data_IF_637130573906
#
_entry.id   IF_637130573906
#
_cell.length_a   1.000
_cell.length_b   1.000
_cell.length_c   1.000
_cell.angle_alpha   90.00
_cell.angle_beta   90.00
_cell.angle_gamma   90.00
#
_symmetry.space_group_name_H-M   'P 1'
#
loop_
_entity.id
_entity.type
_entity.pdbx_description
1 polymer ?
#
# COMPACT_ATOMS: atom_id res chain seq x y z
N UNK A 1 26.88 -13.49 25.65
CA UNK A 1 27.93 -13.26 25.15
C UNK A 1 28.63 -14.14 24.42
N UNK A 2 28.74 -15.68 25.05
CA UNK A 2 29.41 -16.61 24.56
C UNK A 2 30.65 -16.39 25.22
N UNK A 3 31.44 -15.04 25.73
CA UNK A 3 32.64 -15.29 26.37
C UNK A 3 32.55 -16.04 27.86
N UNK A 4 33.16 -17.44 28.00
CA UNK A 4 33.44 -17.90 29.41
C UNK A 4 34.69 -17.69 30.24
N UNK A 5 34.70 -17.96 31.40
CA UNK A 5 36.22 -17.91 31.56
C UNK A 5 37.08 -19.07 31.84
N UNK A 6 38.35 -18.97 31.76
CA UNK A 6 39.46 -20.31 31.45
C UNK A 6 39.34 -20.79 29.81
N UNK A 7 38.85 -19.80 28.81
CA UNK A 7 38.77 -20.18 27.38
C UNK A 7 39.40 -19.52 26.73
N UNK A 8 40.33 -19.78 25.56
CA UNK A 8 41.53 -19.00 24.75
C UNK A 8 40.01 -18.53 23.97
N UNK A 9 40.60 -17.19 23.52
CA UNK A 9 39.57 -16.20 23.05
C UNK A 9 40.39 -15.26 22.25
N UNK A 10 39.66 -15.51 20.92
CA UNK A 10 40.20 -14.39 19.78
C UNK A 10 39.97 -13.08 19.75
N UNK A 11 40.20 -12.28 18.97
CA UNK A 11 39.94 -10.69 18.45
C UNK A 11 38.77 -10.77 17.86
N UNK A 12 38.75 -11.48 17.07
CA UNK A 12 37.27 -11.73 16.04
C UNK A 12 36.10 -12.32 17.52
N UNK A 13 35.66 -13.15 18.27
CA UNK A 13 35.07 -13.24 18.85
C UNK A 13 34.08 -11.84 19.96
N UNK A 14 35.03 -10.74 20.32
CA UNK A 14 34.53 -9.81 20.48
C UNK A 14 33.10 -9.06 19.54
N UNK A 15 33.27 -8.73 17.94
CA UNK A 15 32.30 -8.29 17.69
C UNK A 15 31.14 -9.08 17.79
N UNK A 16 31.02 -10.54 17.90
CA UNK A 16 30.44 -11.63 17.71
C UNK A 16 29.54 -11.89 19.06
N UNK A 17 30.07 -11.81 20.05
CA UNK A 17 29.99 -10.98 21.44
C UNK A 17 28.94 -10.06 21.36
N UNK A 18 29.49 -9.32 21.39
CA UNK A 18 28.49 -7.66 21.14
C UNK A 18 27.60 -8.29 20.18
N UNK A 19 27.63 -8.32 19.02
CA UNK A 19 26.55 -8.36 18.09
C UNK A 19 25.30 -9.61 18.81
N UNK A 20 25.56 -10.92 19.46
CA UNK A 20 24.22 -11.34 20.47
C UNK A 20 23.94 -10.89 20.81
N UNK A 21 24.88 -9.87 21.98
CA UNK A 21 24.43 -9.49 22.90
C UNK A 21 23.37 -8.10 22.62
N UNK A 22 23.41 -7.57 21.79
CA UNK A 22 22.37 -6.70 20.60
C UNK A 22 21.74 -7.10 20.04
N UNK A 23 21.61 -8.51 19.84
CA UNK A 23 20.68 -9.25 19.05
C UNK A 23 19.05 -9.72 20.25
N UNK A 24 19.49 -9.66 21.95
CA UNK A 24 18.74 -9.86 22.64
C UNK A 24 18.05 -8.58 23.16
N UNK A 25 18.03 -7.29 21.90
CA UNK A 25 17.10 -6.33 22.08
C UNK A 25 17.41 -5.30 23.42
N UNK A 26 18.00 -5.78 24.51
CA UNK A 26 17.59 -5.45 26.28
C UNK A 26 18.45 -4.26 26.31
N UNK A 27 19.80 -3.53 25.55
CA UNK A 27 20.66 -2.98 26.14
C UNK A 27 20.48 -2.07 24.54
N UNK A 28 20.79 -0.21 25.08
CA UNK A 28 21.20 0.64 24.47
C UNK A 28 22.88 0.48 23.72
N UNK A 29 23.38 0.11 24.78
CA UNK A 29 25.20 0.38 24.26
C UNK A 29 25.84 -1.27 25.05
N UNK A 30 26.79 -1.44 24.41
CA UNK A 30 27.56 -2.60 24.76
C UNK A 30 29.11 -2.68 24.22
N UNK A 31 29.99 -2.25 25.34
CA UNK A 31 31.35 -2.39 24.99
C UNK A 31 31.85 -3.37 25.58
N UNK A 32 33.20 -3.75 25.24
CA UNK A 32 33.94 -4.86 25.73
C UNK A 32 35.26 -3.83 25.86
N UNK A 33 35.36 -4.01 26.82
CA UNK A 33 37.27 -3.72 27.90
C UNK A 33 38.10 -4.55 27.95
N UNK A 34 39.15 -5.11 27.38
CA UNK A 34 39.98 -6.01 28.15
C UNK A 34 41.15 -5.17 28.44
N UNK A 35 41.71 -6.01 29.71
CA UNK A 35 43.63 -5.80 30.26
C UNK A 35 43.81 -6.28 30.07
N UNK A 36 45.20 -6.39 29.71
CA UNK A 36 46.64 -7.52 29.64
C UNK A 36 46.88 -7.60 30.32
N UNK A 37 46.47 -8.86 31.56
CA UNK A 37 47.37 -9.34 32.69
C UNK A 37 48.42 -10.02 32.43
N UNK A 38 49.77 -9.84 32.96
CA UNK A 38 51.03 -10.40 33.02
C UNK A 38 50.97 -11.79 32.92
N UNK A 39 51.56 -12.69 32.28
CA UNK A 39 51.28 -14.21 32.20
C UNK A 39 50.05 -14.83 31.03
N UNK A 40 49.34 -14.29 30.07
CA UNK A 40 49.13 -14.82 28.72
C UNK A 40 47.28 -14.61 29.04
N UNK A 41 47.36 -13.72 30.55
CA UNK A 41 45.69 -14.06 30.65
C UNK A 41 45.23 -12.30 29.93
N UNK A 42 43.59 -12.66 30.00
CA UNK A 42 43.41 -11.41 29.54
C UNK A 42 42.25 -11.05 30.28
N UNK A 43 41.99 -9.98 31.21
CA UNK A 43 40.50 -9.62 32.16
C UNK A 43 39.72 -8.98 31.19
N UNK A 44 38.42 -9.60 31.11
CA UNK A 44 37.23 -9.47 30.10
C UNK A 44 36.49 -8.52 30.89
N UNK A 45 36.07 -7.22 30.77
CA UNK A 45 34.71 -6.78 31.13
C UNK A 45 33.75 -6.14 30.22
N UNK A 46 32.88 -6.73 30.45
CA UNK A 46 31.70 -6.11 29.52
C UNK A 46 30.87 -4.92 30.31
N UNK A 47 30.70 -3.86 29.45
CA UNK A 47 29.81 -3.04 30.29
C UNK A 47 28.73 -2.64 29.02
N UNK A 48 27.79 -3.10 29.72
CA UNK A 48 26.35 -2.73 29.37
C UNK A 48 25.29 -1.64 29.40
N UNK A 49 24.69 -1.07 28.29
CA UNK A 49 23.70 0.06 29.26
C UNK A 49 22.11 -0.36 28.48
N UNK A 50 21.72 -0.43 29.64
CA UNK A 50 20.36 -1.54 29.98
C UNK A 50 19.51 -0.31 29.27
N UNK A 51 18.67 -1.16 27.94
CA UNK A 51 17.00 0.37 27.30
C UNK A 51 16.22 -0.01 28.22
N UNK A 52 15.68 1.35 28.24
CA UNK A 52 14.60 2.50 28.85
C UNK A 52 13.25 1.44 29.01
N UNK A 53 12.72 1.06 30.02
CA UNK A 53 11.07 1.12 29.18
C UNK A 53 10.24 2.29 29.49
N UNK A 54 9.17 2.24 28.16
CA UNK A 54 7.88 3.58 28.39
C UNK A 54 7.26 3.21 29.99
N UNK A 55 7.71 4.54 30.78
CA UNK A 55 6.33 4.50 32.12
C UNK A 55 5.07 4.83 31.25
N UNK A 56 4.93 6.30 31.76
CA UNK A 56 3.50 7.18 31.06
C UNK A 56 4.09 7.88 29.62
N UNK A 57 3.49 8.04 28.91
CA UNK A 57 3.01 8.77 27.85
C UNK A 57 2.19 9.82 27.53
N UNK A 58 2.71 11.38 27.83
CA UNK A 58 2.11 12.05 27.92
C UNK A 58 2.17 13.40 26.79
N UNK A 59 0.96 14.21 26.44
CA UNK A 59 1.01 15.01 25.29
C UNK A 59 0.75 15.87 25.60
N UNK A 60 1.72 17.19 25.04
CA UNK A 60 1.52 18.65 25.52
C UNK A 60 1.35 19.56 24.33
N UNK A 61 0.72 20.80 24.42
CA UNK A 61 0.37 21.24 23.00
C UNK A 61 -0.48 20.80 22.19
N UNK A 62 -0.97 19.84 22.18
CA UNK A 62 -1.74 19.40 21.42
C UNK A 62 -3.06 19.53 21.38
N UNK A 63 -3.69 20.62 20.96
CA UNK A 63 -5.40 21.77 20.79
C UNK A 63 -6.01 20.84 19.71
N UNK A 64 -5.67 20.36 18.38
CA UNK A 64 -6.11 20.34 17.41
C UNK A 64 -6.32 18.41 17.37
N UNK A 65 -5.78 18.15 17.81
CA UNK A 65 -5.64 16.37 17.90
C UNK A 65 -5.48 15.88 19.10
N UNK A 66 -6.48 15.30 19.71
CA UNK A 66 -7.00 14.86 20.99
C UNK A 66 -6.21 13.47 21.48
N UNK A 67 -5.68 13.09 22.68
CA UNK A 67 -4.66 12.15 23.18
C UNK A 67 -5.27 10.55 22.80
N UNK A 68 -6.59 10.55 22.64
CA UNK A 68 -7.08 9.41 22.59
C UNK A 68 -6.50 8.67 21.41
N UNK A 69 -6.24 9.54 20.37
CA UNK A 69 -6.00 9.32 19.05
C UNK A 69 -4.60 9.29 18.58
N UNK A 70 -3.63 9.27 19.28
CA UNK A 70 -2.42 9.31 19.45
C UNK A 70 -2.45 7.96 20.40
N UNK A 71 -2.68 7.79 21.41
CA UNK A 71 -3.00 6.62 21.66
C UNK A 71 -3.68 5.28 21.18
N UNK A 72 -4.82 5.57 20.34
CA UNK A 72 -4.66 4.42 18.89
C UNK A 72 -3.78 4.24 18.06
N UNK A 73 -3.52 5.43 17.40
CA UNK A 73 -2.31 4.96 16.28
C UNK A 73 -1.03 5.07 16.72
N UNK A 74 -0.28 5.62 17.87
CA UNK A 74 0.55 5.15 18.12
C UNK A 74 1.00 4.17 18.36
N UNK A 75 -0.07 3.44 19.40
CA UNK A 75 0.00 1.96 20.34
C UNK A 75 1.42 1.76 21.10
N UNK A 76 2.18 2.93 21.63
CA UNK A 76 2.83 2.77 22.36
C UNK A 76 2.47 2.67 23.59
N UNK A 77 2.88 0.81 24.40
CA UNK A 77 2.69 0.72 25.28
C UNK A 77 3.50 0.83 26.33
N UNK A 78 2.85 0.84 27.77
CA UNK A 78 3.73 0.54 29.27
C UNK A 78 4.16 -0.31 29.37
N UNK A 79 5.86 -0.59 29.83
CA UNK A 79 6.49 -1.86 29.50
C UNK A 79 7.18 -1.78 28.14
N UNK A 80 7.31 -1.59 27.32
CA UNK A 80 7.47 -1.32 26.23
C UNK A 80 9.01 -0.88 25.86
N UNK A 81 10.02 -1.52 25.48
CA UNK A 81 11.55 -1.13 25.47
C UNK A 81 11.94 0.18 24.30
N UNK A 82 12.12 1.44 24.94
CA UNK A 82 12.14 2.77 24.06
C UNK A 82 13.61 2.56 23.39
N UNK A 83 13.12 1.99 21.87
CA UNK A 83 14.30 2.31 21.21
C UNK A 83 14.52 3.74 20.55
N UNK A 84 15.34 4.15 19.84
CA UNK A 84 15.97 5.44 18.91
C UNK A 84 15.15 5.63 17.92
N UNK A 85 14.74 4.48 17.39
CA UNK A 85 14.23 4.21 16.22
C UNK A 85 12.69 4.41 16.01
N UNK A 86 12.30 3.68 17.35
CA UNK A 86 10.74 3.78 17.27
C UNK A 86 10.30 5.17 17.80
N UNK A 87 10.84 6.41 18.35
CA UNK A 87 10.41 7.56 19.01
C UNK A 87 10.23 8.14 17.63
N UNK A 88 11.63 8.01 16.72
CA UNK A 88 11.55 8.62 15.35
C UNK A 88 10.14 8.20 14.83
N UNK A 89 9.61 7.18 14.37
CA UNK A 89 8.63 6.54 14.01
C UNK A 89 7.64 7.44 14.24
N UNK A 90 7.06 6.93 15.52
CA UNK A 90 6.29 7.56 16.36
C UNK A 90 6.30 9.02 15.90
N UNK A 91 7.15 10.12 16.09
CA UNK A 91 7.15 11.25 15.58
C UNK A 91 6.50 11.50 14.23
N UNK A 92 7.28 10.64 13.65
CA UNK A 92 6.76 10.81 11.80
C UNK A 92 5.62 10.25 11.45
N UNK A 93 4.83 9.41 12.36
CA UNK A 93 3.18 8.82 12.31
C UNK A 93 2.61 10.44 12.92
N UNK A 94 2.91 11.00 13.94
CA UNK A 94 2.47 12.05 14.87
C UNK A 94 2.21 13.35 13.68
N UNK A 95 3.85 13.41 13.22
CA UNK A 95 3.88 14.34 12.15
C UNK A 95 2.47 14.55 10.84
N UNK A 96 2.05 13.23 10.67
CA UNK A 96 1.35 12.17 9.41
C UNK A 96 -0.36 13.05 9.64
N UNK A 97 -0.52 12.71 11.21
CA UNK A 97 -1.85 12.85 11.38
C UNK A 97 -2.04 14.69 11.78
N UNK A 98 -0.94 15.28 11.77
CA UNK A 98 -1.54 16.98 11.75
C UNK A 98 -1.16 17.26 10.25
N UNK A 99 -0.57 16.74 9.58
CA UNK A 99 -0.06 17.03 8.37
C UNK A 99 -1.72 17.11 6.93
N UNK A 100 -2.27 15.62 7.83
CA UNK A 100 -4.01 15.50 7.19
C UNK A 100 -4.80 16.07 7.44
N UNK A 101 -4.59 17.17 8.61
CA UNK A 101 -5.41 18.13 9.20
C UNK A 101 -5.04 19.73 8.40
N UNK A 102 -3.85 19.62 7.78
CA UNK A 102 -3.52 20.97 7.47
C UNK A 102 -2.15 21.80 8.00
N UNK A 103 -1.85 21.16 9.42
CA UNK A 103 -1.09 21.47 10.13
C UNK A 103 0.67 20.71 9.71
N UNK A 104 0.94 21.21 8.50
CA UNK A 104 2.29 20.63 7.75
C UNK A 104 3.65 21.16 8.56
N UNK A 105 3.83 22.69 9.36
CA UNK A 105 4.52 22.90 9.91
C UNK A 105 4.63 22.23 11.90
N UNK A 106 3.73 21.48 11.92
CA UNK A 106 3.72 20.75 13.22
C UNK A 106 5.06 20.33 14.08
N UNK A 107 5.75 21.28 14.78
CA UNK A 107 6.58 20.59 15.65
C UNK A 107 6.67 19.50 16.28
N UNK A 108 7.54 18.37 16.75
CA UNK A 108 7.73 17.82 17.65
C UNK A 108 8.61 17.20 18.05
N UNK A 109 8.48 17.38 20.03
CA UNK A 109 10.02 17.09 20.40
C UNK A 109 9.74 16.20 21.43
N UNK A 110 10.39 15.10 22.06
CA UNK A 110 10.19 14.21 22.74
C UNK A 110 11.35 14.53 23.93
N UNK A 111 10.74 14.35 25.31
CA UNK A 111 11.47 14.56 26.29
C UNK A 111 11.33 13.11 27.29
N UNK A 112 11.87 12.71 27.44
CA UNK A 112 12.30 11.27 28.65
C UNK A 112 12.78 11.78 29.75
N UNK A 113 11.74 11.40 30.72
CA UNK A 113 12.04 11.84 32.10
C UNK A 113 11.80 10.48 33.13
N UNK A 114 12.87 10.17 33.84
CA UNK A 114 12.73 9.29 34.85
C UNK A 114 11.60 9.25 35.58
N UNK A 115 10.95 8.22 35.43
CA UNK A 115 9.97 8.53 36.14
C UNK A 115 9.80 7.77 37.13
N UNK A 116 9.06 8.93 38.20
CA UNK A 116 8.91 8.59 39.93
C UNK A 116 7.72 7.70 40.33
N UNK A 117 7.00 7.18 39.39
CA UNK A 117 5.55 6.12 39.64
C UNK A 117 6.15 4.81 40.12
N UNK A 118 6.80 4.04 38.89
CA UNK A 118 6.98 2.95 38.47
C UNK A 118 8.35 2.35 39.18
N UNK A 119 8.66 2.59 39.71
CA UNK A 119 10.33 1.90 40.36
C UNK A 119 9.79 0.78 41.34
N UNK A 120 8.53 0.79 41.53
CA UNK A 120 8.00 -0.74 42.69
C UNK A 120 7.15 -1.61 41.96
N UNK A 121 7.01 -1.79 40.70
CA UNK A 121 6.18 -2.68 39.89
C UNK A 121 6.45 -4.41 39.49
N UNK A 122 8.07 -4.04 39.59
CA UNK A 122 8.81 -5.32 39.49
C UNK A 122 9.54 -5.92 40.58
N UNK A 123 9.05 -6.76 41.39
CA UNK A 123 9.65 -7.57 42.16
C UNK A 123 10.56 -8.01 41.97
N UNK A 124 11.59 -7.36 42.85
CA UNK A 124 13.13 -8.30 43.28
C UNK A 124 14.09 -8.79 42.12
N UNK A 125 13.93 -8.50 41.31
CA UNK A 125 15.39 -8.63 40.47
C UNK A 125 15.31 -8.19 39.02
N UNK A 126 16.68 -6.94 38.64
CA UNK A 126 16.93 -5.73 37.65
C UNK A 126 15.68 -5.08 37.78
N UNK A 127 16.43 -3.36 38.36
CA UNK A 127 15.74 -2.07 38.29
C UNK A 127 16.12 -1.88 36.57
N UNK A 128 14.88 -2.00 36.32
CA UNK A 128 15.45 -1.66 34.77
C UNK A 128 14.60 -0.18 34.32
N UNK A 129 15.12 0.92 33.68
CA UNK A 129 14.93 2.28 34.13
C UNK A 129 13.62 2.28 33.77
N UNK A 130 12.67 2.99 34.55
CA UNK A 130 11.43 3.61 33.84
C UNK A 130 11.32 4.70 33.05
N UNK A 131 10.91 5.67 32.08
CA UNK A 131 10.88 6.84 31.52
C UNK A 131 9.52 6.91 30.91
N UNK A 132 9.18 7.99 31.62
CA UNK A 132 8.38 8.90 30.82
C UNK A 132 8.65 9.04 29.37
N UNK A 133 7.85 9.32 28.34
CA UNK A 133 7.87 9.35 26.83
C UNK A 133 7.18 11.09 27.25
N UNK A 134 7.49 12.19 27.04
CA UNK A 134 6.61 13.14 26.83
C UNK A 134 7.06 14.52 25.37
N UNK A 135 5.64 14.48 24.44
CA UNK A 135 5.85 14.35 23.11
C UNK A 135 5.51 15.95 23.53
N UNK A 136 6.51 16.74 23.22
CA UNK A 136 6.12 18.45 23.26
C UNK A 136 5.53 18.26 22.18
N UNK A 137 4.39 19.31 21.76
CA UNK A 137 3.70 19.94 20.24
C UNK A 137 3.82 20.88 19.93
N UNK A 138 4.35 21.52 18.85
CA UNK A 138 4.27 23.03 18.61
C UNK A 138 3.23 22.64 17.15
N UNK A 139 1.67 23.44 17.34
CA UNK A 139 0.88 22.92 15.90
C UNK A 139 1.04 23.69 15.08
N UNK A 140 1.50 25.00 15.49
CA UNK A 140 1.81 26.14 14.42
C UNK A 140 0.19 26.38 13.46
N UNK A 141 0.56 27.40 12.43
CA UNK A 141 -0.81 27.47 11.98
C UNK A 141 -0.94 26.62 10.81
N UNK A 142 -2.46 26.47 10.31
CA UNK A 142 -3.26 25.61 9.62
C UNK A 142 -2.51 26.58 7.97
N UNK A 143 -2.15 25.44 7.42
CA UNK A 143 -1.52 25.78 5.46
C UNK A 143 -2.83 25.39 4.95
N UNK A 144 -3.43 26.40 3.98
CA UNK A 144 -4.32 26.30 3.37
C UNK A 144 -3.81 26.72 2.00
N UNK A 145 -4.09 25.17 0.79
CA UNK A 145 -4.02 25.17 -0.56
C UNK A 145 -4.59 26.24 -1.27
N UNK A 146 -4.32 27.67 -1.84
CA UNK A 146 -4.25 28.39 -2.61
C UNK A 146 -4.82 28.22 -3.80
N UNK A 147 -3.77 28.08 -4.81
CA UNK A 147 -3.80 27.47 -6.15
C UNK A 147 -2.80 26.12 -6.26
N UNK A 148 -3.69 25.49 -7.50
CA UNK A 148 -2.92 24.48 -8.25
C UNK A 148 -2.78 24.78 -9.83
N UNK A 149 -1.87 24.90 -10.20
CA UNK A 149 -1.62 25.23 -11.31
C UNK A 149 -0.83 23.77 -12.19
N UNK A 150 -0.60 23.97 -13.64
CA UNK A 150 -0.31 22.75 -14.50
C UNK A 150 0.53 23.43 -15.61
N UNK A 151 1.71 22.95 -15.82
CA UNK A 151 2.73 23.27 -16.91
C UNK A 151 3.40 22.49 -17.77
N UNK A 152 2.76 22.68 -18.87
CA UNK A 152 3.33 21.12 -20.12
C UNK A 152 2.07 20.40 -20.78
N UNK A 153 0.69 21.29 -20.03
CA UNK A 153 -0.63 20.84 -20.54
C UNK A 153 -1.13 21.66 -21.53
N UNK A 154 -0.96 21.05 -22.77
CA UNK A 154 -1.35 21.86 -24.27
C UNK A 154 -3.26 21.44 -24.56
N UNK A 155 -3.49 20.22 -24.29
CA UNK A 155 -4.58 19.90 -24.44
C UNK A 155 -5.64 20.03 -24.08
N UNK A 156 -5.32 20.26 -22.56
CA UNK A 156 -6.61 20.29 -21.53
C UNK A 156 -6.39 21.51 -20.69
N UNK A 157 -7.46 22.14 -20.77
CA UNK A 157 -7.29 23.55 -19.39
C UNK A 157 -7.12 23.25 -18.27
N UNK A 158 -6.60 23.83 -17.37
CA UNK A 158 -6.38 23.67 -15.68
C UNK A 158 -7.51 23.18 -14.89
N UNK A 159 -9.02 24.36 -15.54
CA UNK A 159 -10.04 23.99 -15.17
C UNK A 159 -10.24 23.01 -15.35
N UNK A 160 -10.37 22.23 -15.95
CA UNK A 160 -10.58 20.89 -16.26
C UNK A 160 -9.71 19.78 -15.53
N UNK A 161 -8.30 19.88 -15.08
CA UNK A 161 -7.74 19.26 -14.64
C UNK A 161 -8.19 19.36 -13.26
N UNK A 162 -8.19 20.56 -12.71
CA UNK A 162 -8.45 20.89 -11.50
C UNK A 162 -9.64 20.10 -11.18
N UNK A 163 -10.70 19.73 -12.12
CA UNK A 163 -11.93 19.74 -11.78
C UNK A 163 -12.05 18.03 -11.68
N UNK A 164 -10.76 16.98 -12.02
CA UNK A 164 -10.61 16.01 -11.72
C UNK A 164 -10.39 15.68 -10.38
N UNK A 165 -9.56 16.70 -9.72
CA UNK A 165 -8.78 16.67 -8.43
C UNK A 165 -10.10 16.99 -7.49
N UNK A 166 -10.79 15.40 -6.86
CA UNK A 166 -11.59 15.88 -5.86
C UNK A 166 -11.36 15.77 -4.62
N UNK A 167 -10.04 15.09 -3.86
CA UNK A 167 -9.99 14.69 -2.98
C UNK A 167 -9.01 16.33 -2.65
N UNK A 168 -7.98 16.78 -3.45
CA UNK A 168 -7.41 18.25 -3.56
C UNK A 168 -7.77 19.18 -3.67
N UNK A 169 -8.38 20.11 -2.70
CA UNK A 169 -9.29 21.05 -3.31
C UNK A 169 -8.45 22.55 -2.91
N UNK A 170 -8.78 23.49 -3.76
CA UNK A 170 -8.27 24.70 -3.64
C UNK A 170 -9.07 25.73 -2.95
N UNK A 171 -8.71 26.71 -2.18
CA UNK A 171 -9.68 27.28 -1.59
C UNK A 171 -10.54 28.47 -2.24
N UNK A 172 -12.04 28.12 -2.04
CA UNK A 172 -12.98 28.95 -2.80
C UNK A 172 -13.92 29.33 -1.18
N UNK A 173 -14.65 30.69 -1.77
CA UNK A 173 -15.34 31.26 -0.68
C UNK A 173 -16.54 30.03 -0.31
N UNK A 174 -16.64 28.91 -0.87
CA UNK A 174 -17.65 28.09 -0.11
C UNK A 174 -17.11 26.52 0.10
N UNK A 175 -15.37 26.80 0.17
CA UNK A 175 -15.06 25.37 0.61
C UNK A 175 -13.96 26.05 1.92
N UNK A 176 -13.92 26.55 2.55
CA UNK A 176 -13.45 27.51 3.33
C UNK A 176 -12.43 26.34 4.24
N UNK A 177 -13.61 25.36 4.55
CA UNK A 177 -13.07 24.09 5.57
C UNK A 177 -12.42 22.82 5.29
N UNK A 178 -12.45 22.38 3.94
CA UNK A 178 -11.72 21.79 3.11
C UNK A 178 -10.13 21.95 2.38
N UNK A 179 -9.83 22.87 2.62
CA UNK A 179 -8.74 23.53 2.18
C UNK A 179 -7.48 22.56 2.36
N UNK A 180 -7.40 22.19 3.69
CA UNK A 180 -6.11 21.64 4.07
C UNK A 180 -5.37 20.49 3.12
N UNK A 181 -4.06 20.80 2.94
CA UNK A 181 -2.70 19.75 1.94
C UNK A 181 -2.98 18.81 2.67
N UNK A 182 -3.14 17.64 2.23
CA UNK A 182 -2.24 16.37 2.28
C UNK A 182 -2.04 15.96 0.73
N UNK A 183 -0.97 15.29 1.17
CA UNK A 183 -0.04 14.18 -0.03
C UNK A 183 -0.15 13.41 -0.74
N UNK A 184 -1.02 12.33 0.53
CA UNK A 184 -1.77 11.15 0.09
C UNK A 184 -3.15 11.32 -0.82
N UNK A 185 -3.54 12.32 -0.64
CA UNK A 185 -5.09 13.09 -1.63
C UNK A 185 -4.15 13.21 -2.78
N UNK A 186 -3.14 14.27 -2.77
CA UNK A 186 -2.44 15.05 -4.01
C UNK A 186 -2.13 13.42 -5.38
N UNK A 187 -1.45 12.56 -4.09
CA UNK A 187 -0.96 11.39 -5.04
C UNK A 187 -2.18 10.64 -5.80
N UNK A 188 -3.20 10.23 -4.74
CA UNK A 188 -4.82 10.04 -5.60
C UNK A 188 -5.56 10.75 -6.64
N UNK A 189 -5.29 12.10 -6.40
CA UNK A 189 -5.59 12.82 -7.73
C UNK A 189 -4.76 13.31 -9.11
N UNK A 190 -3.67 12.62 -8.33
CA UNK A 190 -2.13 12.46 -9.66
C UNK A 190 -2.76 11.04 -11.08
N UNK A 191 -3.00 10.34 -9.94
CA UNK A 191 -3.60 8.86 -10.40
C UNK A 191 -4.66 9.10 -11.57
N UNK A 192 -5.67 10.01 -10.77
CA UNK A 192 -7.03 9.83 -11.88
C UNK A 192 -6.80 11.24 -12.48
N UNK A 193 -6.08 11.76 -12.87
CA UNK A 193 -5.09 12.94 -13.74
C UNK A 193 -4.59 11.83 -15.02
N UNK A 194 -3.61 10.87 -14.61
CA UNK A 194 -2.74 10.24 -15.30
C UNK A 194 -3.77 9.03 -16.24
N UNK A 195 -5.26 8.45 -15.31
CA UNK A 195 -5.90 7.71 -16.10
C UNK A 195 -7.09 8.68 -16.89
N UNK A 196 -7.14 10.03 -16.50
CA UNK A 196 -8.14 10.80 -17.38
C UNK A 196 -7.19 10.80 -18.89
N UNK A 197 -6.07 11.19 -18.95
CA UNK A 197 -5.23 11.33 -19.85
C UNK A 197 -4.98 10.09 -20.88
N UNK A 198 -4.43 8.87 -19.92
CA UNK A 198 -4.78 7.45 -20.69
C UNK A 198 -5.87 7.28 -21.26
N UNK A 199 -7.14 7.31 -20.97
CA UNK A 199 -8.07 7.63 -21.60
C UNK A 199 -8.76 7.96 -22.53
N UNK A 200 -8.04 9.02 -22.85
CA UNK A 200 -8.63 10.46 -23.68
C UNK A 200 -7.16 10.15 -25.36
N UNK A 201 -6.12 8.74 -24.94
CA UNK A 201 -5.30 8.60 -26.21
C UNK A 201 -4.22 8.94 -25.56
N UNK A 202 -3.53 9.41 -24.89
CA UNK A 202 -2.25 10.26 -24.30
C UNK A 202 -1.42 9.09 -23.07
N UNK A 203 -1.40 7.66 -24.14
CA UNK A 203 -0.82 6.14 -22.94
C UNK A 203 0.38 6.95 -22.37
N UNK A 204 1.42 7.71 -22.85
CA UNK A 204 2.67 7.84 -22.48
C UNK A 204 2.10 9.09 -21.36
N UNK A 205 1.65 9.96 -20.86
CA UNK A 205 1.06 10.91 -19.96
C UNK A 205 1.69 10.79 -18.81
N UNK A 206 2.59 11.63 -18.34
CA UNK A 206 3.35 11.50 -16.67
C UNK A 206 3.34 12.55 -16.63
N UNK A 207 3.30 12.77 -15.20
CA UNK A 207 3.43 13.84 -14.24
C UNK A 207 5.19 13.69 -13.41
N UNK A 208 5.94 14.95 -14.37
CA UNK A 208 7.68 15.01 -14.42
C UNK A 208 7.78 14.96 -12.55
N UNK A 209 7.33 15.99 -12.48
CA UNK A 209 7.37 16.76 -10.69
C UNK A 209 6.12 17.48 -10.06
N UNK A 210 6.20 17.74 -8.74
CA UNK A 210 5.86 18.32 -8.03
C UNK A 210 5.97 19.32 -7.58
N UNK A 211 5.97 20.97 -7.37
CA UNK A 211 6.44 21.79 -6.51
C UNK A 211 5.78 22.68 -5.35
N UNK A 212 5.98 22.83 -4.32
CA UNK A 212 5.17 23.21 -3.40
C UNK A 212 5.58 24.19 -3.06
N UNK A 213 4.93 25.93 -3.35
CA UNK A 213 5.53 27.21 -3.42
C UNK A 213 4.81 27.58 -2.24
N UNK A 214 5.48 28.14 -0.71
CA UNK A 214 4.79 28.94 -0.23
C UNK A 214 4.62 30.00 -0.09
N UNK A 215 3.68 31.06 0.13
CA UNK A 215 3.22 31.95 0.20
C UNK A 215 4.45 32.67 1.07
N UNK A 216 4.91 33.99 1.56
CA UNK A 216 5.94 34.31 2.32
C UNK A 216 5.56 34.68 3.78
N UNK A 217 4.05 34.40 4.23
CA UNK A 217 3.32 34.45 5.24
C UNK A 217 3.41 33.09 5.70
N UNK A 218 3.29 32.13 5.03
CA UNK A 218 3.62 30.34 5.27
C UNK A 218 2.04 30.24 5.97
N UNK A 219 0.98 31.20 5.05
CA UNK A 219 -0.38 30.76 5.51
C UNK A 219 -1.42 29.72 4.25
N UNK A 220 -0.37 30.33 2.96
CA UNK A 220 -1.17 29.27 1.77
C UNK A 220 0.24 28.89 1.25
N UNK A 221 -0.06 27.86 0.35
CA UNK A 221 0.45 27.59 -0.66
C UNK A 221 -0.30 26.99 -1.87
N UNK A 222 0.58 27.24 -2.98
CA UNK A 222 0.89 26.80 -4.16
C UNK A 222 1.23 25.56 -4.74
N UNK A 223 0.46 24.51 -5.46
CA UNK A 223 1.15 23.32 -6.18
C UNK A 223 1.06 23.86 -7.54
N UNK A 224 2.47 23.59 -8.29
CA UNK A 224 2.62 23.22 -9.79
C UNK A 224 3.23 21.95 -9.79
N UNK A 225 2.25 21.18 -11.09
CA UNK A 225 2.14 20.08 -11.48
C UNK A 225 2.97 20.12 -12.62
N UNK A 226 4.20 19.90 -13.32
CA UNK A 226 5.00 19.71 -14.60
C UNK A 226 4.42 18.53 -15.12
N UNK A 227 3.87 18.43 -16.42
CA UNK A 227 2.98 17.37 -16.41
C UNK A 227 3.90 17.46 -18.29
N UNK A 228 3.98 16.18 -18.89
CA UNK A 228 4.02 15.42 -20.11
C UNK A 228 2.77 15.08 -20.64
N UNK A 229 2.52 15.45 -21.74
CA UNK A 229 1.29 14.87 -22.21
C UNK A 229 1.25 13.57 -23.15
N UNK A 230 2.96 13.39 -24.01
CA UNK A 230 2.93 12.29 -24.87
C UNK A 230 2.13 12.74 -25.65
N UNK A 231 2.76 12.01 -27.18
CA UNK A 231 1.69 11.58 -28.27
C UNK A 231 0.20 10.94 -28.15
N UNK A 232 -0.82 11.40 -28.83
CA UNK A 232 -2.02 10.88 -29.19
C UNK A 232 -2.34 9.55 -29.89
N UNK A 233 -2.17 8.59 -29.10
CA UNK A 233 -1.96 7.06 -30.14
C UNK A 233 -3.65 6.73 -30.32
N UNK A 234 -3.08 5.85 -31.63
CA UNK A 234 -4.22 5.35 -32.35
C UNK A 234 -4.06 3.59 -32.00
N UNK A 235 -5.15 2.97 -32.41
CA UNK A 235 -4.65 1.47 -32.54
C UNK A 235 -4.14 1.28 -34.13
N UNK A 236 -3.21 0.86 -34.85
CA UNK A 236 -2.90 0.70 -35.99
C UNK A 236 -3.13 -1.09 -36.58
N UNK A 237 -2.33 -1.54 -35.68
CA UNK A 237 -2.90 -3.30 -35.98
C UNK A 237 -2.66 -4.14 -35.00
N UNK A 238 -3.52 -5.42 -34.96
CA UNK A 238 -3.23 -6.54 -33.78
C UNK A 238 -2.53 -7.57 -34.26
N UNK A 239 -2.19 -8.44 -33.57
CA UNK A 239 -1.49 -9.99 -34.16
C UNK A 239 -1.35 -10.74 -32.91
N UNK A 240 -1.39 -11.88 -33.35
CA UNK A 240 -1.83 -13.03 -32.31
C UNK A 240 -0.84 -13.63 -31.98
N UNK A 241 -0.38 -15.03 -31.44
CA UNK A 241 0.60 -15.92 -31.32
C UNK A 241 0.24 -16.61 -29.90
N UNK A 242 0.80 -17.74 -30.53
CA UNK A 242 0.00 -18.90 -28.96
C UNK A 242 -0.88 -19.41 -28.89
N UNK A 243 -2.50 -19.08 -29.51
CA UNK A 243 -3.79 -19.34 -29.97
C UNK A 243 -3.87 -20.49 -30.53
N UNK A 244 -5.13 -21.05 -29.77
CA UNK A 244 -4.90 -22.70 -30.64
C UNK A 244 -6.46 -23.04 -30.71
N UNK A 245 -7.26 -22.80 -29.61
CA UNK A 245 -8.59 -23.20 -28.67
C UNK A 245 -9.38 -22.07 -29.39
N UNK A 246 -9.41 -20.71 -30.20
CA UNK A 246 -9.92 -19.66 -30.74
C UNK A 246 -9.25 -19.56 -31.97
N UNK A 247 -9.91 -19.07 -33.37
CA UNK A 247 -9.36 -18.03 -34.48
C UNK A 247 -8.95 -16.62 -33.86
N UNK A 248 -8.23 -16.15 -34.84
CA UNK A 248 -7.74 -14.76 -35.09
C UNK A 248 -9.35 -13.52 -35.09
N UNK A 249 -10.32 -14.43 -35.80
CA UNK A 249 -11.38 -13.90 -35.95
C UNK A 249 -12.31 -13.34 -34.77
N UNK A 250 -12.22 -14.72 -34.21
CA UNK A 250 -13.13 -14.95 -32.70
C UNK A 250 -12.18 -13.77 -31.81
N UNK A 251 -11.18 -13.88 -31.33
CA UNK A 251 -10.06 -13.25 -30.92
C UNK A 251 -10.23 -11.43 -30.76
N UNK A 252 -9.86 -11.28 -32.46
CA UNK A 252 -10.20 -9.70 -32.47
C UNK A 252 -11.74 -9.16 -32.68
N UNK A 253 -13.24 -10.17 -32.37
CA UNK A 253 -14.35 -9.83 -32.07
C UNK A 253 -14.41 -9.64 -30.74
N UNK A 254 -13.60 -10.35 -29.95
CA UNK A 254 -13.60 -10.16 -28.69
C UNK A 254 -12.86 -9.06 -27.76
N UNK A 255 -12.30 -8.79 -28.37
CA UNK A 255 -11.06 -7.35 -28.48
C UNK A 255 -11.84 -6.40 -28.49
N UNK A 256 -12.88 -6.55 -29.47
CA UNK A 256 -13.92 -5.00 -29.84
C UNK A 256 -12.90 -3.93 -29.85
N UNK A 257 -12.03 -4.22 -29.96
CA UNK A 257 -11.47 -2.39 -30.99
C UNK A 257 -10.88 -2.64 -32.30
N UNK A 258 -10.94 -1.30 -32.68
CA UNK A 258 -11.19 -1.60 -34.02
C UNK A 258 -9.76 -0.50 -34.55
N UNK A 259 -8.74 -0.96 -36.09
CA UNK A 259 -7.59 -0.28 -36.58
C UNK A 259 -8.34 1.16 -36.62
N UNK A 260 -7.22 2.05 -36.07
CA UNK A 260 -7.69 3.76 -36.58
C UNK A 260 -8.42 4.19 -35.28
N UNK A 261 -9.10 3.52 -34.28
CA UNK A 261 -9.66 4.10 -32.91
C UNK A 261 -8.71 4.39 -32.45
N UNK A 262 -8.94 5.55 -31.63
CA UNK A 262 -7.49 6.28 -30.45
C UNK A 262 -7.73 4.91 -29.20
N UNK A 263 -6.62 5.05 -28.91
CA UNK A 263 -6.47 4.60 -27.53
C UNK A 263 -7.03 5.30 -26.25
N UNK A 264 -7.41 4.27 -25.29
CA UNK A 264 -8.04 4.26 -24.13
C UNK A 264 -7.74 2.96 -23.46
N UNK A 265 -7.08 3.39 -22.42
CA UNK A 265 -5.99 2.36 -21.01
C UNK A 265 -7.54 1.48 -20.64
N UNK A 266 -8.80 2.34 -20.17
CA UNK A 266 -9.96 1.68 -19.65
C UNK A 266 -10.33 0.64 -20.55
N UNK A 267 -10.68 1.03 -22.17
CA UNK A 267 -11.65 0.42 -22.94
C UNK A 267 -10.56 -1.04 -23.28
N UNK A 268 -8.67 -1.14 -23.38
CA UNK A 268 -7.86 -1.78 -23.74
C UNK A 268 -7.83 -2.52 -22.97
N UNK A 269 -7.78 -2.62 -21.47
CA UNK A 269 -7.66 -3.26 -19.78
C UNK A 269 -8.89 -4.24 -19.99
N UNK A 270 -10.50 -3.70 -20.54
CA UNK A 270 -10.68 -4.28 -20.42
C UNK A 270 -11.47 -5.31 -21.53
N UNK A 271 -10.43 -4.76 -22.58
CA UNK A 271 -10.52 -5.88 -23.64
C UNK A 271 -10.17 -7.06 -23.51
N UNK A 272 -8.76 -7.03 -22.99
CA UNK A 272 -7.51 -7.80 -22.97
C UNK A 272 -8.61 -8.75 -21.48
N UNK A 273 -8.37 -7.92 -20.25
CA UNK A 273 -8.50 -8.92 -19.25
C UNK A 273 -10.26 -9.38 -18.84
N UNK A 274 -11.19 -8.91 -18.90
CA UNK A 274 -12.13 -9.25 -19.21
C UNK A 274 -12.83 -9.84 -20.41
N UNK A 275 -12.83 -9.12 -21.53
CA UNK A 275 -13.41 -9.95 -22.45
C UNK A 275 -12.73 -11.23 -23.07
N UNK A 276 -11.08 -11.15 -23.67
CA UNK A 276 -10.34 -11.62 -24.44
C UNK A 276 -10.03 -13.30 -22.93
N UNK A 277 -9.87 -12.75 -21.60
CA UNK A 277 -9.59 -13.59 -20.76
C UNK A 277 -10.68 -14.48 -20.00
N UNK A 278 -11.72 -13.50 -20.36
CA UNK A 278 -13.22 -14.12 -19.99
C UNK A 278 -13.53 -15.26 -21.01
N UNK A 279 -13.26 -15.13 -22.33
CA UNK A 279 -13.62 -16.16 -23.07
C UNK A 279 -12.53 -17.79 -22.95
N UNK A 280 -11.41 -18.31 -22.43
CA UNK A 280 -10.64 -18.53 -22.21
C UNK A 280 -11.40 -19.07 -20.92
N UNK A 281 -11.46 -18.35 -20.10
CA UNK A 281 -12.31 -18.72 -18.36
C UNK A 281 -13.57 -19.40 -18.40
N UNK A 282 -13.97 -19.19 -19.64
CA UNK A 282 -15.58 -19.73 -19.83
C UNK A 282 -15.35 -21.15 -20.28
N UNK A 283 -14.45 -21.80 -21.09
CA UNK A 283 -13.88 -22.73 -21.18
C UNK A 283 -12.94 -23.75 -20.35
N UNK A 284 -12.86 -23.35 -19.07
CA UNK A 284 -11.75 -23.96 -18.24
C UNK A 284 -10.53 -23.73 -18.13
N UNK A 285 -10.68 -22.76 -18.64
CA UNK A 285 -8.74 -22.20 -19.24
C UNK A 285 -8.41 -20.91 -18.02
N UNK A 286 -8.13 -21.05 -16.81
CA UNK A 286 -8.43 -20.34 -15.72
C UNK A 286 -6.92 -19.71 -15.70
N UNK A 287 -5.95 -20.48 -16.13
CA UNK A 287 -4.66 -20.08 -15.80
C UNK A 287 -4.29 -19.54 -17.18
N UNK A 288 -4.98 -19.46 -18.34
CA UNK A 288 -4.94 -18.90 -19.31
C UNK A 288 -4.34 -17.48 -19.15
N UNK A 289 -3.08 -16.89 -19.66
CA UNK A 289 -2.54 -15.91 -19.86
C UNK A 289 -2.49 -14.73 -21.02
N UNK A 290 -2.72 -13.70 -21.13
CA UNK A 290 -2.73 -12.79 -22.63
C UNK A 290 -1.84 -11.53 -22.28
N UNK A 291 -0.32 -12.06 -23.09
CA UNK A 291 0.43 -10.82 -22.39
C UNK A 291 0.38 -10.23 -23.65
N UNK A 292 -0.26 -8.25 -23.64
CA UNK A 292 -0.54 -7.57 -24.84
C UNK A 292 1.07 -7.03 -25.17
N UNK A 293 1.94 -7.05 -25.98
CA UNK A 293 3.18 -6.30 -26.14
C UNK A 293 2.61 -5.16 -26.87
N UNK A 294 3.11 -4.11 -26.77
CA UNK A 294 2.29 -2.74 -26.93
C UNK A 294 4.00 -1.93 -28.09
N UNK A 295 3.78 -1.69 -28.89
CA UNK A 295 4.70 -1.14 -29.71
C UNK A 295 4.91 -0.17 -30.48
N UNK A 296 4.94 1.16 -30.19
CA UNK A 296 5.02 2.39 -30.87
C UNK A 296 5.23 2.39 -32.00
N UNK A 297 4.79 2.94 -33.10
CA UNK A 297 5.12 3.13 -34.31
C UNK A 297 5.06 4.41 -34.82
N UNK A 298 5.83 4.97 -35.14
CA UNK A 298 5.95 6.60 -35.98
C UNK A 298 5.66 7.39 -34.60
N UNK A 299 4.76 8.67 -34.68
CA UNK A 299 4.24 10.02 -33.66
C UNK A 299 2.91 9.07 -32.94
N UNK A 300 1.88 8.36 -33.71
CA UNK A 300 0.55 8.38 -33.29
C UNK A 300 0.07 6.64 -33.27
N UNK A 301 0.57 6.47 -33.61
CA UNK A 301 0.30 4.85 -33.74
C UNK A 301 0.99 3.72 -33.06
N UNK A 302 -0.17 2.66 -32.64
CA UNK A 302 0.25 1.32 -31.59
C UNK A 302 0.16 0.21 -32.74
N UNK A 303 1.22 -0.78 -32.77
CA UNK A 303 0.83 -1.87 -33.05
C UNK A 303 1.22 -2.81 -31.77
N UNK A 304 0.14 -3.26 -31.54
CA UNK A 304 -0.28 -4.69 -30.67
C UNK A 304 -0.08 -6.01 -30.89
N UNK A 305 0.79 -7.06 -30.39
CA UNK A 305 0.80 -7.92 -30.39
C UNK A 305 0.82 -8.69 -28.67
N UNK A 306 -0.39 -10.07 -29.30
CA UNK A 306 -0.65 -10.62 -27.96
C UNK A 306 -0.17 -11.97 -28.13
N UNK A 307 0.89 -12.41 -27.26
CA UNK A 307 0.93 -13.46 -26.68
C UNK A 307 0.31 -14.28 -25.78
N UNK A 308 -0.44 -15.33 -25.99
CA UNK A 308 -1.48 -16.27 -25.40
C UNK A 308 -0.75 -17.77 -25.35
N UNK A 309 -0.82 -17.35 -23.83
CA UNK A 309 -0.67 -18.91 -23.37
C UNK A 309 -1.55 -19.49 -22.67
N UNK A 310 -2.46 -20.79 -23.44
CA UNK A 310 -4.00 -21.40 -23.10
C UNK A 310 -3.69 -22.03 -21.85
N UNK A 311 -2.59 -22.75 -21.72
CA UNK A 311 -1.93 -23.86 -20.35
C UNK A 311 -2.99 -24.68 -20.32
N UNK A 312 -3.97 -25.51 -19.47
CA UNK A 312 -4.80 -26.68 -19.38
C UNK A 312 -5.99 -26.09 -18.83
N UNK A 313 -7.14 -27.23 -19.35
CA UNK A 313 -8.26 -27.14 -18.57
C UNK A 313 -8.58 -27.53 -17.13
N UNK A 314 -9.07 -26.77 -16.14
CA UNK A 314 -9.35 -26.82 -14.99
C UNK A 314 -11.01 -27.51 -14.63
N UNK A 315 -11.02 -28.32 -13.44
CA UNK A 315 -12.12 -28.58 -13.02
C UNK A 315 -12.82 -28.38 -11.69
N UNK A 316 -13.94 -28.27 -11.06
CA UNK A 316 -14.77 -27.75 -10.04
C UNK A 316 -14.71 -29.00 -8.75
N UNK A 317 -13.93 -29.19 -8.42
CA UNK A 317 -13.55 -30.17 -7.56
C UNK A 317 -14.77 -30.64 -6.32
N UNK A 318 -14.68 -29.22 -5.54
CA UNK A 318 -15.92 -29.04 -4.53
C UNK A 318 -16.63 -27.64 -4.08
N UNK A 319 -17.22 -27.22 -3.92
CA UNK A 319 -17.67 -26.08 -3.67
C UNK A 319 -18.03 -25.79 -2.42
N UNK A 320 -18.07 -25.06 -1.20
CA UNK A 320 -17.97 -24.80 -0.12
C UNK A 320 -19.19 -23.62 0.38
N UNK A 321 -19.88 -23.92 0.63
CA UNK A 321 -20.77 -22.45 1.40
C UNK A 321 -20.28 -21.92 2.52
N UNK A 322 -20.17 -20.75 2.66
CA UNK A 322 -19.32 -19.82 4.06
C UNK A 322 -20.57 -18.81 4.59
N UNK A 323 -20.43 -18.86 5.74
CA UNK A 323 -20.88 -17.61 6.32
C UNK A 323 -22.93 -17.72 6.55
N UNK A 324 -23.26 -18.92 5.96
CA UNK A 324 -24.93 -18.62 5.77
C UNK A 324 -25.24 -19.26 7.28
N UNK A 325 -25.28 -18.39 7.96
CA UNK A 325 -25.48 -18.87 9.38
C UNK A 325 -27.22 -18.82 10.08
N UNK A 326 -27.75 -18.26 9.13
CA UNK A 326 -29.86 -18.04 9.06
C UNK A 326 -30.27 -18.76 7.84
N UNK A 327 -29.46 -18.95 6.52
CA UNK A 327 -30.17 -19.86 5.55
C UNK A 327 -29.58 -21.37 5.65
N UNK A 328 -30.27 -21.68 5.47
CA UNK A 328 -30.21 -23.31 4.73
C UNK A 328 -29.56 -23.48 3.73
N UNK A 329 -28.33 -24.01 3.62
CA UNK A 329 -27.62 -24.19 2.60
C UNK A 329 -28.07 -24.69 1.10
N UNK A 330 -28.93 -25.65 1.28
CA UNK A 330 -29.78 -26.53 -0.10
C UNK A 330 -30.38 -25.26 -0.46
N UNK A 331 -30.79 -24.55 -0.15
CA UNK A 331 -31.31 -23.14 -0.82
C UNK A 331 -30.60 -22.14 -1.40
N UNK A 332 -29.82 -22.49 -1.39
CA UNK A 332 -28.26 -21.56 -1.80
C UNK A 332 -28.11 -22.53 -3.32
N UNK A 333 -28.03 -24.11 -2.82
CA UNK A 333 -27.37 -25.09 -3.34
C UNK A 333 -28.25 -24.99 -5.04
N UNK A 334 -29.74 -25.11 -5.17
CA UNK A 334 -31.01 -24.71 -5.78
C UNK A 334 -30.57 -24.03 -6.75
N UNK A 335 -29.95 -22.90 -6.72
CA UNK A 335 -30.17 -21.64 -7.43
C UNK A 335 -28.73 -21.70 -7.69
N UNK A 336 -27.35 -22.56 -8.04
CA UNK A 336 -26.19 -22.49 -7.91
C UNK A 336 -26.59 -22.78 -9.14
N UNK A 337 -25.36 -22.44 -10.44
CA UNK A 337 -25.25 -23.22 -12.11
C UNK A 337 -24.26 -23.76 -12.34
N UNK A 338 -23.20 -24.15 -11.19
CA UNK A 338 -22.24 -24.73 -10.94
C UNK A 338 -22.36 -25.97 -10.24
N UNK A 339 -21.55 -26.96 -10.63
CA UNK A 339 -21.47 -28.15 -9.81
C UNK A 339 -20.00 -28.84 -9.77
N UNK A 340 -20.01 -29.79 -8.73
CA UNK A 340 -18.65 -30.51 -8.74
C UNK A 340 -18.44 -31.73 -9.54
N UNK A 341 -17.66 -31.40 -10.44
CA UNK A 341 -17.54 -32.13 -11.91
C UNK A 341 -17.72 -31.49 -12.84
N UNK A 342 -17.70 -30.73 -12.93
CA UNK A 342 -18.10 -29.09 -13.69
C UNK A 342 -16.50 -28.11 -14.35
N UNK A 343 -16.44 -28.32 -15.75
CA UNK A 343 -15.73 -27.38 -16.19
C UNK A 343 -15.59 -26.29 -15.99
N UNK A 344 -14.76 -25.45 -15.16
CA UNK A 344 -14.57 -24.17 -14.61
C UNK A 344 -15.77 -23.32 -15.46
N UNK A 345 -16.39 -22.10 -15.32
CA UNK A 345 -16.22 -21.62 -16.58
C UNK A 345 -17.20 -20.29 -15.62
N UNK A 346 -16.44 -18.95 -16.24
CA UNK A 346 -16.83 -17.67 -15.37
C UNK A 346 -17.76 -17.29 -15.64
N UNK A 347 -18.78 -17.29 -16.69
CA UNK A 347 -19.83 -16.66 -16.91
C UNK A 347 -20.77 -17.25 -16.05
N UNK A 348 -21.08 -18.91 -15.97
CA UNK A 348 -21.41 -19.19 -14.55
C UNK A 348 -21.43 -19.50 -13.43
N UNK A 349 -20.13 -18.78 -13.21
CA UNK A 349 -19.98 -18.83 -11.62
C UNK A 349 -20.28 -17.08 -11.02
N UNK A 350 -20.09 -16.06 -12.21
CA UNK A 350 -20.68 -14.66 -11.88
C UNK A 350 -22.45 -14.93 -12.08
N UNK A 351 -23.11 -15.81 -12.82
CA UNK A 351 -24.50 -15.70 -12.56
C UNK A 351 -24.99 -16.53 -11.25
N UNK A 352 -24.62 -17.50 -10.71
CA UNK A 352 -24.36 -17.92 -9.86
C UNK A 352 -24.15 -17.13 -8.35
N UNK A 353 -23.53 -16.37 -8.78
CA UNK A 353 -23.05 -14.94 -7.48
C UNK A 353 -24.30 -13.89 -7.20
N UNK A 354 -24.66 -13.36 -8.82
CA UNK A 354 -25.74 -12.89 -8.93
C UNK A 354 -27.21 -13.30 -8.54
N UNK A 355 -27.76 -14.40 -8.93
CA UNK A 355 -28.61 -15.20 -8.34
C UNK A 355 -28.65 -15.46 -7.18
N UNK A 356 -27.36 -15.48 -6.43
CA UNK A 356 -27.57 -15.56 -4.60
C UNK A 356 -27.74 -13.84 -4.30
N UNK A 357 -27.15 -13.04 -4.71
CA UNK A 357 -27.75 -11.71 -4.49
C UNK A 357 -29.01 -11.45 -4.65
N UNK A 358 -29.88 -11.71 -5.54
CA UNK A 358 -31.09 -11.31 -6.21
C UNK A 358 -31.80 -12.00 -4.90
N UNK A 359 -31.33 -13.04 -4.18
CA UNK A 359 -32.72 -13.50 -2.57
C UNK A 359 -32.50 -12.54 -1.60
N UNK A 360 -31.62 -11.62 -1.77
CA UNK A 360 -32.00 -10.51 -0.97
C UNK A 360 -31.58 -11.09 0.87
N UNK A 361 -31.15 -11.86 0.96
CA UNK A 361 -30.81 -13.12 2.07
C UNK A 361 -29.70 -12.31 2.48
N UNK A 362 -28.37 -11.96 1.63
CA UNK A 362 -27.22 -11.80 2.31
C UNK A 362 -26.53 -10.28 1.84
N UNK A 363 -25.89 -9.63 2.60
CA UNK A 363 -25.25 -8.37 3.07
C UNK A 363 -24.49 -8.43 1.69
N UNK A 364 -23.63 -9.47 1.47
CA UNK A 364 -22.33 -9.48 0.30
C UNK A 364 -22.04 -10.92 -0.11
N UNK A 365 -22.08 -11.48 -0.76
CA UNK A 365 -21.40 -12.81 -1.25
C UNK A 365 -20.27 -12.66 -2.25
N UNK A 366 -19.01 -12.99 -2.09
CA UNK A 366 -17.96 -13.13 -2.80
C UNK A 366 -17.30 -14.42 -2.93
N UNK A 367 -17.51 -14.76 -4.19
CA UNK A 367 -17.68 -15.86 -4.76
C UNK A 367 -15.44 -16.25 -4.66
N UNK A 368 -14.67 -17.39 -4.35
CA UNK A 368 -13.37 -17.34 -4.49
C UNK A 368 -12.94 -18.53 -5.30
N UNK A 369 -12.00 -18.52 -5.63
CA UNK A 369 -10.95 -20.08 -6.98
C UNK A 369 -10.05 -20.53 -5.67
N UNK A 370 -10.09 -21.53 -5.27
CA UNK A 370 -9.09 -21.69 -4.60
C UNK A 370 -7.90 -23.27 -4.96
N UNK A 371 -7.02 -22.61 -6.21
CA UNK A 371 -6.58 -23.53 -6.88
C UNK A 371 -6.08 -24.90 -5.20
N UNK A 372 -6.28 -26.56 -6.14
CA UNK A 372 -6.31 -27.42 -5.15
C UNK A 372 -4.77 -28.02 -5.94
N UNK A 373 -5.17 -28.73 -6.67
CA UNK A 373 -4.59 -29.15 -7.71
C UNK A 373 -4.23 -28.58 -9.34
N UNK A 374 -3.04 -28.83 -10.44
CA UNK A 374 -3.05 -27.91 -11.65
C UNK A 374 -4.30 -27.99 -12.27
N UNK A 375 -5.21 -29.14 -12.33
CA UNK A 375 -6.42 -29.40 -13.54
C UNK A 375 -7.61 -28.86 -12.39
N UNK A 376 -7.51 -28.74 -11.08
CA UNK A 376 -8.61 -28.24 -10.08
C UNK A 376 -8.78 -28.00 -9.47
N UNK A 377 -10.17 -26.81 -8.93
CA UNK A 377 -10.19 -26.00 -7.82
C UNK A 377 -11.30 -26.22 -7.09
N UNK A 378 -11.45 -25.56 -6.01
CA UNK A 378 -12.33 -25.70 -5.14
C UNK A 378 -13.44 -24.32 -5.24
N UNK A 379 -14.72 -24.18 -5.43
CA UNK A 379 -15.38 -22.87 -5.05
C UNK A 379 -15.53 -22.72 -4.12
N UNK A 380 -15.44 -21.54 -3.48
CA UNK A 380 -16.05 -20.69 -2.20
C UNK A 380 -16.56 -19.65 -2.46
N UNK A 381 -17.70 -19.64 -1.26
CA UNK A 381 -19.08 -18.89 -1.90
C UNK A 381 -19.64 -18.35 -0.34
#
# INVERSE_FOLDING_TARGET
SGLRKGLTVSTAEFPRAIKRLWQLGLFDDVQIRYDDENNNEISITIIVSESAVVGEVLYEGNRKIKESKFTEELQITTGQRIKPNLLHEKIKQMKKLYAEKGYLKADINVELITSKKMSNLFDGKAKSITKDIIFKIKENEKIKLRNIYFEGNETYSDFRLRFLMKETKQQRWYYFWRTAYDNDKLDTDKEKIIEFYQNKGHRDFSILSDSILYDGNSKYLDIVLYVDEGPKYKYRNFSWEGHSLYSENILSRALGLSKGEKYSEEDFSRAVYDRMQGLYMDKGYIYSRIEPEVTPIGHDSLDIHFVISENHKVYIRNIFIKGNERTRENVIRRIMRIYPGDVFNKERLLRTHREIMMLNYFGNVIPDVVPVDDDQVDIEV
#
